data_IF_630287406213
#
_entry.id   IF_630287406213
#
_cell.length_a   1.000
_cell.length_b   1.000
_cell.length_c   1.000
_cell.angle_alpha   90.00
_cell.angle_beta   90.00
_cell.angle_gamma   90.00
#
_symmetry.space_group_name_H-M   'P 1'
#
loop_
_entity.id
_entity.type
_entity.pdbx_description
1 polymer ?
#
# COMPACT_ATOMS: atom_id res chain seq x y z
N UNK A 1 -14.67 0.74 -2.44
CA UNK A 1 -13.52 0.30 -2.46
C UNK A 1 -12.74 1.29 -1.16
N UNK A 2 -13.31 2.18 -1.27
CA UNK A 2 -12.33 2.87 0.00
C UNK A 2 -12.99 2.36 1.45
N UNK A 3 -14.02 2.45 1.61
CA UNK A 3 -14.94 2.25 3.04
C UNK A 3 -14.28 0.69 3.41
N UNK A 4 -14.07 -0.35 2.66
CA UNK A 4 -13.53 -1.41 2.74
C UNK A 4 -12.26 -1.43 3.20
N UNK A 5 -11.28 -0.54 2.32
CA UNK A 5 -9.94 -0.60 2.17
C UNK A 5 -9.23 0.33 3.32
N UNK A 6 -10.16 1.69 3.71
CA UNK A 6 -8.80 2.45 4.63
C UNK A 6 -9.83 2.93 5.88
N UNK A 7 -11.31 2.35 5.46
CA UNK A 7 -12.19 2.44 7.04
C UNK A 7 -12.14 1.12 7.92
N UNK A 8 -12.55 -0.21 6.81
CA UNK A 8 -12.27 -1.12 7.71
C UNK A 8 -11.50 -2.08 7.66
N UNK A 9 -10.61 -2.36 6.80
CA UNK A 9 -9.28 -3.33 6.63
C UNK A 9 -8.11 -2.64 7.86
N UNK A 10 -8.18 -1.38 7.33
CA UNK A 10 -7.67 0.06 8.22
C UNK A 10 -7.79 -0.23 9.56
N UNK A 11 -8.94 -0.58 9.94
CA UNK A 11 -8.98 -0.23 11.46
C UNK A 11 -8.22 -1.69 12.27
N UNK A 12 -7.80 -2.70 11.93
CA UNK A 12 -6.73 -4.05 11.66
C UNK A 12 -5.67 -3.74 12.69
N UNK A 13 -5.73 -4.56 13.64
CA UNK A 13 -4.56 -4.03 14.36
C UNK A 13 -2.93 -4.42 13.18
N UNK A 14 -1.75 -3.45 13.65
CA UNK A 14 -0.83 -3.72 12.58
C UNK A 14 0.27 -5.07 12.04
N UNK A 15 -0.27 -5.44 13.24
CA UNK A 15 0.59 -7.06 13.15
C UNK A 15 -0.33 -8.22 12.04
N UNK A 16 -1.35 -7.54 11.72
CA UNK A 16 -2.39 -8.66 11.36
C UNK A 16 -1.65 -9.18 9.92
N UNK A 17 -1.75 -10.24 9.66
CA UNK A 17 -0.92 -10.71 8.14
C UNK A 17 -2.08 -10.82 7.10
N UNK A 18 -1.33 -10.16 5.95
CA UNK A 18 -2.54 -10.49 4.87
C UNK A 18 -2.15 -11.07 4.11
N UNK A 19 -3.10 -12.61 3.72
CA UNK A 19 -3.08 -13.25 2.50
C UNK A 19 -4.25 -13.16 1.49
N UNK A 20 -3.69 -12.69 0.24
CA UNK A 20 -4.82 -12.04 -0.47
C UNK A 20 -4.70 -13.25 -1.32
N UNK A 21 -6.11 -13.23 -2.26
CA UNK A 21 -6.59 -13.99 -2.87
C UNK A 21 -5.49 -14.11 -4.51
N UNK A 22 -4.82 -13.61 -4.84
CA UNK A 22 -4.33 -13.70 -6.21
C UNK A 22 -2.62 -13.34 -5.86
N UNK A 23 -2.00 -13.83 -6.45
CA UNK A 23 -0.39 -13.54 -6.32
C UNK A 23 0.07 -12.19 -7.60
N UNK A 24 -0.53 -11.06 -7.03
CA UNK A 24 -0.60 -10.05 -7.90
C UNK A 24 0.84 -9.38 -7.76
N UNK A 25 1.08 -9.54 -6.76
CA UNK A 25 2.38 -8.30 -5.81
C UNK A 25 3.18 -7.74 -7.03
N UNK A 26 3.62 -8.32 -8.32
CA UNK A 26 4.92 -8.04 -9.12
C UNK A 26 3.97 -7.11 -10.09
N UNK A 27 2.89 -7.12 -10.39
CA UNK A 27 1.76 -6.01 -11.18
C UNK A 27 1.22 -5.09 -10.40
N UNK A 28 1.35 -5.13 -9.55
CA UNK A 28 0.36 -4.27 -8.37
C UNK A 28 1.81 -3.32 -8.52
N UNK A 29 2.94 -3.42 -7.76
CA UNK A 29 4.70 -2.79 -8.11
C UNK A 29 4.68 -2.07 -9.22
N UNK A 30 4.47 -2.53 -10.51
CA UNK A 30 4.63 -1.78 -11.42
C UNK A 30 3.87 -0.81 -11.78
N UNK A 31 2.53 -1.01 -11.00
CA UNK A 31 1.40 0.36 -10.80
C UNK A 31 1.76 1.09 -10.00
N UNK A 32 2.94 0.99 -8.92
CA UNK A 32 2.87 1.94 -7.83
C UNK A 32 4.09 2.47 -8.44
N UNK A 33 5.13 1.91 -8.90
CA UNK A 33 6.31 3.14 -9.15
C UNK A 33 6.10 3.94 -10.34
N UNK A 34 4.55 4.18 -11.09
CA UNK A 34 4.19 5.11 -11.55
C UNK A 34 3.66 6.17 -11.12
N UNK A 35 3.08 6.16 -9.83
CA UNK A 35 2.38 6.96 -9.19
C UNK A 35 3.07 7.83 -7.96
N UNK A 36 4.26 6.46 -7.31
CA UNK A 36 5.00 6.53 -6.61
C UNK A 36 6.46 6.07 -6.62
N UNK A 37 7.33 6.69 -6.84
CA UNK A 37 8.56 6.00 -6.76
C UNK A 37 9.44 6.36 -5.34
N UNK A 38 8.98 5.52 -3.99
CA UNK A 38 9.87 5.56 -2.78
C UNK A 38 10.58 4.59 -2.23
N UNK A 39 11.67 4.66 -1.60
CA UNK A 39 12.29 3.26 -1.23
C UNK A 39 11.40 2.03 -0.71
N UNK A 40 10.45 2.47 0.03
CA UNK A 40 9.43 1.18 -0.01
C UNK A 40 9.03 0.50 -1.09
N UNK A 41 8.74 1.28 -2.18
CA UNK A 41 8.58 1.13 -3.26
C UNK A 41 9.10 -0.18 -4.12
N UNK A 42 10.68 0.56 -4.15
CA UNK A 42 11.43 -0.03 -4.66
C UNK A 42 12.33 -1.47 -3.84
N UNK A 43 12.14 -1.76 -2.69
CA UNK A 43 12.32 -2.89 -1.25
C UNK A 43 10.80 -3.76 -2.19
N UNK A 44 9.58 -3.15 -2.13
CA UNK A 44 9.24 -4.32 -2.63
C UNK A 44 9.14 -4.82 -3.88
N UNK A 45 9.47 -3.94 -4.80
CA UNK A 45 9.85 -4.32 -5.89
C UNK A 45 11.06 -5.13 -6.37
N UNK A 46 12.33 -5.21 -5.49
CA UNK A 46 12.67 -6.52 -5.41
C UNK A 46 12.62 -7.56 -4.77
N UNK A 47 11.63 -6.99 -3.71
CA UNK A 47 11.15 -8.27 -2.92
C UNK A 47 10.40 -9.45 -3.92
N UNK A 48 9.24 -8.17 -4.56
CA UNK A 48 8.23 -9.30 -5.77
C UNK A 48 9.15 -9.90 -7.00
N UNK A 49 10.67 -9.37 -7.50
CA UNK A 49 11.78 -9.73 -8.52
C UNK A 49 12.12 -11.20 -7.49
N UNK A 50 12.48 -11.27 -6.75
CA UNK A 50 13.24 -12.13 -5.95
C UNK A 50 12.67 -13.58 -5.18
N UNK A 51 10.96 -13.17 -5.08
CA UNK A 51 10.06 -14.34 -4.83
C UNK A 51 9.11 -14.96 -5.51
N UNK A 52 9.05 -16.06 -5.77
CA UNK A 52 7.73 -16.65 -6.56
C UNK A 52 6.60 -16.60 -5.73
N UNK A 53 6.43 -16.52 -4.39
CA UNK A 53 5.50 -16.41 -3.59
C UNK A 53 5.65 -15.56 -2.42
N UNK A 54 4.35 -14.07 -2.62
CA UNK A 54 4.61 -12.85 -1.73
C UNK A 54 3.43 -13.47 -0.56
N UNK A 55 2.57 -13.85 -0.49
CA UNK A 55 1.50 -13.88 0.51
C UNK A 55 1.68 -14.34 2.04
N UNK A 56 1.23 -13.72 2.56
CA UNK A 56 1.21 -13.91 4.25
C UNK A 56 2.64 -13.59 4.63
N UNK A 57 3.70 -12.83 3.54
CA UNK A 57 4.75 -12.22 4.36
C UNK A 57 4.50 -10.44 4.65
N UNK A 58 4.06 -10.11 4.29
CA UNK A 58 3.43 -8.94 4.40
C UNK A 58 2.30 -8.54 5.70
N UNK A 59 2.22 -7.56 6.75
CA UNK A 59 1.34 -6.95 7.46
C UNK A 59 0.24 -5.81 6.84
N UNK A 60 -1.14 -5.79 7.23
CA UNK A 60 -1.71 -4.13 7.52
C UNK A 60 -0.55 -2.95 7.67
N UNK A 61 -0.02 -3.39 8.57
CA UNK A 61 0.84 -2.25 9.03
C UNK A 61 1.61 -1.85 8.08
N UNK A 62 2.51 -2.88 7.42
CA UNK A 62 3.33 -2.58 5.93
C UNK A 62 2.25 -1.55 4.73
N UNK A 63 1.05 -1.87 5.13
CA UNK A 63 0.08 -1.39 3.88
C UNK A 63 0.02 0.22 3.98
N UNK A 64 -0.15 0.37 5.50
CA UNK A 64 -0.68 1.54 6.23
C UNK A 64 0.32 3.11 5.89
N UNK A 65 -0.38 4.11 5.98
CA UNK A 65 0.69 5.28 6.40
C UNK A 65 0.68 5.73 7.86
N UNK A 66 1.78 5.62 8.24
CA UNK A 66 2.32 6.72 9.35
C UNK A 66 2.23 6.39 10.47
N UNK A 67 1.46 4.71 10.72
CA UNK A 67 1.14 4.55 12.08
C UNK A 67 2.95 3.70 12.92
N UNK A 68 3.04 4.85 13.38
CA UNK A 68 4.20 4.52 14.71
C UNK A 68 3.21 4.48 15.69
N UNK A 69 2.72 2.89 16.04
CA UNK A 69 2.42 2.60 17.10
C UNK A 69 3.20 3.11 18.67
N UNK A 70 2.77 4.12 19.33
CA UNK A 70 3.50 4.64 20.34
C UNK A 70 4.24 4.16 21.62
N UNK A 71 3.27 2.62 22.15
CA UNK A 71 3.80 1.74 22.98
C UNK A 71 3.37 0.20 22.72
N UNK A 72 4.84 -0.55 23.07
CA UNK A 72 4.98 -1.48 23.47
C UNK A 72 4.54 -2.37 22.05
N UNK A 73 5.65 -3.66 21.86
CA UNK A 73 6.66 -4.32 22.47
C UNK A 73 7.60 -5.06 21.57
N UNK A 74 8.87 -4.32 21.70
CA UNK A 74 10.14 -5.99 21.12
C UNK A 74 10.60 -5.25 20.03
N UNK A 75 11.49 -4.41 19.62
CA UNK A 75 12.63 -4.41 18.24
C UNK A 75 12.38 -3.20 17.18
N UNK A 76 13.48 -2.15 17.52
CA UNK A 76 13.46 -1.22 16.85
C UNK A 76 12.53 -0.74 15.25
N UNK A 77 12.14 0.27 15.25
CA UNK A 77 11.93 1.25 14.16
C UNK A 77 11.67 0.15 12.71
N UNK A 78 10.10 -0.43 12.53
CA UNK A 78 9.71 -1.24 11.51
C UNK A 78 9.04 0.05 11.19
N UNK A 79 10.15 0.26 9.80
CA UNK A 79 9.26 1.07 8.62
C UNK A 79 8.27 0.52 8.03
N UNK A 80 7.12 1.22 8.81
CA UNK A 80 5.84 1.13 8.02
C UNK A 80 6.20 1.46 6.37
N UNK A 81 5.92 -0.15 5.53
CA UNK A 81 6.77 0.08 4.34
C UNK A 81 5.41 0.57 3.30
N UNK A 82 5.16 1.78 3.53
CA UNK A 82 4.00 2.84 2.72
C UNK A 82 3.90 2.90 1.58
N UNK A 83 4.34 1.14 0.95
CA UNK A 83 3.99 1.57 -0.66
C UNK A 83 2.40 1.26 -1.15
N UNK A 84 1.23 1.11 -0.32
CA UNK A 84 -0.13 0.86 -0.75
C UNK A 84 -0.44 2.27 -1.18
N UNK A 85 -0.59 2.75 -2.73
CA UNK A 85 -1.15 4.18 -3.20
C UNK A 85 -3.03 4.27 -2.65
N UNK A 86 -3.22 2.99 -3.22
CA UNK A 86 -4.91 2.88 -2.07
C UNK A 86 -5.03 3.44 -0.74
N UNK A 87 -4.13 3.35 0.02
CA UNK A 87 -4.03 3.71 1.58
C UNK A 87 -4.04 5.12 1.53
N UNK A 88 -2.92 5.67 0.38
CA UNK A 88 -2.53 7.26 0.51
C UNK A 88 -3.39 8.22 -0.48
N UNK A 89 -4.84 8.00 0.20
CA UNK A 89 -5.76 9.19 -0.61
C UNK A 89 -5.55 10.24 -0.49
N UNK A 90 -4.72 10.93 0.66
CA UNK A 90 -4.78 12.21 1.27
C UNK A 90 -3.01 12.64 0.85
N UNK A 91 -2.63 11.70 0.10
CA UNK A 91 -0.79 12.47 -0.08
C UNK A 91 -1.03 12.61 -1.41
N UNK A 92 -0.24 14.27 -1.09
CA UNK A 92 -0.03 14.66 -2.46
C UNK A 92 0.42 14.51 -3.48
N UNK A 93 1.60 13.10 -3.27
CA UNK A 93 2.30 12.80 -4.86
C UNK A 93 1.12 11.85 -5.47
N UNK A 94 0.01 10.91 -4.71
CA UNK A 94 -1.11 10.76 -4.84
C UNK A 94 -1.86 11.17 -5.81
N UNK A 95 -2.52 12.59 -4.85
CA UNK A 95 -3.29 13.49 -5.41
C UNK A 95 -3.24 14.56 -6.67
N UNK A 96 -1.64 14.29 -6.91
CA UNK A 96 -0.78 15.09 -8.20
C UNK A 96 -0.73 13.86 -9.12
N UNK A 97 -1.17 12.56 -8.84
CA UNK A 97 -0.58 11.73 -9.92
C UNK A 97 -2.38 11.69 -9.98
N UNK A 98 -2.90 11.67 -10.03
CA UNK A 98 -4.38 11.65 -9.62
C UNK A 98 -4.95 12.74 -10.39
N UNK A 99 -4.70 13.97 -9.96
CA UNK A 99 -5.36 15.18 -10.32
C UNK A 99 -6.76 15.36 -9.48
N UNK A 100 -6.85 14.36 -8.48
CA UNK A 100 -7.98 14.79 -7.82
C UNK A 100 -7.46 14.85 -6.20
N UNK A 101 -8.44 15.62 -5.76
CA UNK A 101 -8.42 15.81 -4.55
C UNK A 101 -9.33 14.88 -3.36
N UNK A 102 -10.38 15.06 -3.68
CA UNK A 102 -11.44 13.74 -2.80
C UNK A 102 -11.42 12.80 -2.75
N UNK A 103 -11.45 11.65 -1.42
CA UNK A 103 -10.52 10.49 -1.30
C UNK A 103 -11.61 9.33 -2.31
N UNK A 104 -12.74 9.61 -2.64
CA UNK A 104 -13.62 8.50 -3.49
C UNK A 104 -12.80 9.02 -4.56
N UNK A 105 -12.99 10.21 -5.13
CA UNK A 105 -12.20 10.34 -6.51
C UNK A 105 -10.84 10.16 -7.46
N UNK A 106 -10.18 10.27 -5.97
CA UNK A 106 -8.69 9.89 -6.14
C UNK A 106 -8.63 8.59 -6.15
N UNK A 107 -9.39 7.58 -5.28
CA UNK A 107 -9.63 6.15 -5.80
C UNK A 107 -10.20 5.83 -6.72
N UNK A 108 -11.50 6.32 -7.62
CA UNK A 108 -11.91 5.97 -8.41
C UNK A 108 -10.41 6.18 -9.67
N UNK A 109 -10.20 7.15 -9.43
CA UNK A 109 -8.91 7.22 -10.36
C UNK A 109 -7.56 6.60 -10.71
N UNK A 110 -7.53 6.08 -9.84
CA UNK A 110 -6.31 5.20 -9.17
C UNK A 110 -6.72 3.92 -9.47
N UNK A 111 -7.73 3.62 -9.80
CA UNK A 111 -8.41 2.43 -10.11
C UNK A 111 -8.50 2.36 -11.90
N UNK A 112 -9.10 3.82 -12.38
CA UNK A 112 -8.83 3.50 -13.49
C UNK A 112 -7.82 3.20 -14.40
N UNK A 113 -6.69 4.35 -13.51
CA UNK A 113 -5.28 4.71 -14.28
C UNK A 113 -4.50 2.61 -14.26
N UNK A 114 -4.77 1.87 -13.01
CA UNK A 114 -4.40 0.63 -12.87
C UNK A 114 -4.90 0.05 -14.05
N UNK A 115 -6.01 0.07 -13.98
CA UNK A 115 -6.74 -0.85 -15.48
C UNK A 115 -6.77 -0.55 -16.74
N UNK A 116 -6.43 0.64 -17.04
CA UNK A 116 -5.42 0.70 -18.10
C UNK A 116 -4.12 0.49 -18.43
N UNK A 117 -3.64 0.25 -17.53
CA UNK A 117 -2.08 -0.80 -17.69
C UNK A 117 -2.38 -2.13 -18.16
#
# INVERSE_FOLDING_TARGET
>A
MHTALNKTLAALPNDTKVYPGHEYTKQNVKFLTTVLRTEPVNKLQSFAENNEQTQGKFTIGDEKVGFKDRASYGSKADQVKEYNVFMRLNDPTVQKATGKTEPVDVMGALREMKNSM
#
